data_IF_319731607553
#
_entry.id   IF_319731607553
#
_cell.length_a   1.000
_cell.length_b   1.000
_cell.length_c   1.000
_cell.angle_alpha   90.00
_cell.angle_beta   90.00
_cell.angle_gamma   90.00
#
_symmetry.space_group_name_H-M   'P 1'
#
loop_
_entity.id
_entity.type
_entity.pdbx_description
1 polymer ?
#
# COMPACT_ATOMS: atom_id res chain seq x y z
N UNK A 1 -6.28 -16.25 25.34
CA UNK A 1 -7.10 -14.85 24.09
C UNK A 1 -5.72 -14.12 23.87
N UNK A 2 -5.44 -14.54 22.82
CA UNK A 2 -3.86 -14.26 21.61
C UNK A 2 -3.42 -12.68 21.81
N UNK A 3 -3.22 -11.76 22.35
CA UNK A 3 -2.79 -10.18 21.82
C UNK A 3 -2.37 -9.71 20.97
N UNK A 4 -2.62 -10.25 20.30
CA UNK A 4 -1.63 -10.15 18.44
C UNK A 4 -2.57 -9.45 17.14
N UNK A 5 -3.51 -9.20 17.57
CA UNK A 5 -4.62 -8.37 16.61
C UNK A 5 -4.13 -7.02 16.29
N UNK A 6 -3.73 -6.50 17.35
CA UNK A 6 -3.43 -5.03 17.29
C UNK A 6 -2.23 -4.51 17.55
N UNK A 7 -1.47 -3.97 16.43
CA UNK A 7 -0.64 -3.79 15.89
C UNK A 7 -0.05 -2.52 17.04
N UNK A 8 0.56 -2.75 18.46
CA UNK A 8 0.44 -1.69 19.09
C UNK A 8 1.67 -0.58 18.13
N UNK A 9 1.75 0.79 18.46
CA UNK A 9 1.97 1.94 18.12
C UNK A 9 3.36 1.33 18.12
N UNK A 10 4.20 1.06 18.63
CA UNK A 10 5.34 0.57 18.99
C UNK A 10 5.93 -0.58 18.28
N UNK A 11 5.00 -1.52 18.15
CA UNK A 11 5.58 -2.37 16.69
C UNK A 11 5.13 -1.72 15.46
N UNK A 12 4.62 -1.22 15.43
CA UNK A 12 4.34 -0.48 13.93
C UNK A 12 5.51 0.65 13.67
N UNK A 13 5.86 1.09 14.48
CA UNK A 13 7.35 2.08 14.28
C UNK A 13 8.47 1.09 13.86
N UNK A 14 8.88 0.27 14.63
CA UNK A 14 9.79 -0.68 14.50
C UNK A 14 9.55 -1.82 13.20
N UNK A 15 8.12 -1.92 13.37
CA UNK A 15 8.19 -2.65 11.57
C UNK A 15 8.70 -1.70 10.51
N UNK A 16 8.02 -0.61 10.67
CA UNK A 16 8.51 0.97 9.81
C UNK A 16 9.81 0.75 9.40
N UNK A 17 10.50 1.09 10.27
CA UNK A 17 12.09 1.18 10.63
C UNK A 17 12.82 -0.27 9.82
N UNK A 18 11.94 -1.26 10.15
CA UNK A 18 12.43 -2.66 9.53
C UNK A 18 12.46 -2.69 7.74
N UNK A 19 11.75 -2.15 7.43
CA UNK A 19 11.16 -1.54 5.69
C UNK A 19 11.65 -0.74 5.51
N UNK A 20 12.28 0.10 6.42
CA UNK A 20 13.21 1.40 5.73
C UNK A 20 14.20 1.27 5.83
N UNK A 21 14.67 0.32 6.61
CA UNK A 21 16.16 -0.30 6.53
C UNK A 21 16.41 -1.61 4.82
N UNK A 22 14.96 -2.67 4.54
CA UNK A 22 15.29 -2.92 3.62
C UNK A 22 15.16 -2.09 2.23
N UNK A 23 14.19 -1.33 2.15
CA UNK A 23 13.82 -0.54 1.05
C UNK A 23 15.48 0.71 0.44
N UNK A 24 16.20 0.68 2.25
CA UNK A 24 17.58 0.97 1.33
C UNK A 24 18.68 0.40 0.95
N UNK A 25 18.68 -0.86 1.24
CA UNK A 25 19.26 -2.19 1.21
C UNK A 25 18.85 -2.20 -0.45
N UNK A 26 17.93 -1.99 -1.18
CA UNK A 26 17.52 -1.99 -2.45
C UNK A 26 17.59 -0.82 -3.57
N UNK A 27 17.94 0.59 -2.55
CA UNK A 27 17.96 1.74 -3.20
C UNK A 27 19.12 1.58 -3.76
N UNK A 28 19.71 1.32 -4.49
CA UNK A 28 21.11 0.99 -4.88
C UNK A 28 22.02 2.59 -4.99
N UNK A 29 20.97 3.31 -5.94
CA UNK A 29 21.89 4.61 -6.44
C UNK A 29 20.89 5.85 -5.30
N UNK A 30 20.22 5.09 -3.76
CA UNK A 30 20.12 6.18 -3.18
C UNK A 30 18.93 7.21 -3.40
N UNK A 31 18.11 6.98 -4.28
CA UNK A 31 17.79 8.03 -5.10
C UNK A 31 16.08 8.19 -5.13
N UNK A 32 15.91 7.45 -3.55
CA UNK A 32 14.37 6.61 -3.13
C UNK A 32 13.42 6.27 -3.92
N UNK A 33 13.87 5.86 -4.74
CA UNK A 33 13.49 4.63 -5.61
C UNK A 33 13.90 3.20 -6.03
N UNK A 34 13.44 2.05 -5.53
CA UNK A 34 13.94 0.60 -5.84
C UNK A 34 13.70 0.63 -7.83
N UNK A 35 14.10 0.37 -8.62
CA UNK A 35 13.80 -0.08 -9.74
C UNK A 35 13.73 -1.88 -9.62
N UNK A 36 12.14 -2.38 -10.04
CA UNK A 36 11.70 -3.37 -10.32
C UNK A 36 12.70 -4.85 -10.65
N UNK A 37 13.54 -4.55 -12.29
CA UNK A 37 14.42 -4.65 -11.95
C UNK A 37 15.15 -5.80 -11.61
N UNK A 38 16.08 -4.60 -10.65
CA UNK A 38 17.36 -4.75 -9.82
C UNK A 38 16.68 -6.06 -8.32
N UNK A 39 15.27 -5.40 -7.90
CA UNK A 39 14.58 -5.83 -6.94
C UNK A 39 14.12 -7.40 -7.55
N UNK A 40 13.73 -7.77 -8.54
CA UNK A 40 14.01 -8.94 -9.17
C UNK A 40 14.87 -9.94 -8.77
N UNK A 41 16.56 -9.07 -9.51
CA UNK A 41 17.59 -10.00 -9.38
C UNK A 41 17.83 -10.40 -8.19
N UNK A 42 17.92 -9.44 -7.12
CA UNK A 42 18.16 -9.64 -5.40
C UNK A 42 17.42 -10.71 -5.21
N UNK A 43 16.01 -10.88 -5.23
CA UNK A 43 14.98 -12.11 -5.28
C UNK A 43 15.61 -13.12 -5.80
N UNK A 44 16.21 -13.24 -6.97
CA UNK A 44 16.86 -14.23 -7.68
C UNK A 44 17.97 -15.17 -6.65
N UNK A 45 19.06 -14.43 -6.14
CA UNK A 45 20.07 -14.71 -5.31
C UNK A 45 19.56 -15.21 -4.48
N UNK A 46 18.46 -15.38 -3.85
CA UNK A 46 17.83 -16.39 -2.92
C UNK A 46 16.84 -17.28 -3.38
N UNK A 47 16.60 -17.50 -4.65
CA UNK A 47 16.28 -18.35 -5.40
C UNK A 47 14.31 -18.25 -5.00
N UNK A 48 14.07 -17.19 -5.29
CA UNK A 48 12.86 -16.40 -5.01
C UNK A 48 12.37 -15.31 -5.90
N UNK A 49 13.24 -15.10 -6.89
CA UNK A 49 13.00 -14.42 -8.24
C UNK A 49 11.23 -14.57 -8.89
N UNK A 50 10.57 -15.54 -9.13
CA UNK A 50 9.10 -15.70 -9.69
C UNK A 50 8.15 -14.91 -7.94
N UNK A 51 8.54 -15.18 -7.07
CA UNK A 51 7.74 -14.26 -5.83
C UNK A 51 7.91 -12.94 -5.90
N UNK A 52 9.26 -12.49 -5.79
CA UNK A 52 9.68 -10.99 -6.18
C UNK A 52 9.08 -10.26 -7.00
N UNK A 53 9.22 -10.98 -8.57
CA UNK A 53 8.15 -10.67 -9.50
C UNK A 53 6.75 -10.31 -9.37
N UNK A 54 5.91 -11.37 -9.05
CA UNK A 54 4.86 -10.77 -8.94
C UNK A 54 4.50 -9.79 -7.70
N UNK A 55 5.17 -9.46 -6.69
CA UNK A 55 5.70 -8.40 -6.03
C UNK A 55 5.90 -7.54 -6.25
N UNK A 56 7.07 -7.32 -7.11
CA UNK A 56 7.38 -5.76 -7.72
C UNK A 56 6.09 -5.76 -8.89
N UNK A 57 5.63 -6.68 -9.29
CA UNK A 57 3.93 -5.82 -10.10
C UNK A 57 2.99 -5.61 -9.56
N UNK A 58 2.93 -5.96 -8.20
CA UNK A 58 2.14 -5.43 -7.03
C UNK A 58 2.41 -4.28 -7.02
N UNK A 59 3.68 -3.87 -6.37
CA UNK A 59 4.50 -2.64 -5.65
C UNK A 59 4.73 -1.33 -6.81
N UNK A 60 4.60 -1.60 -8.42
CA UNK A 60 4.22 -1.06 -9.67
C UNK A 60 3.48 -0.93 -10.42
N UNK A 61 2.43 -1.33 -9.90
CA UNK A 61 1.17 -1.13 -10.82
C UNK A 61 0.70 -0.03 -12.18
N UNK A 62 1.60 1.02 -11.88
CA UNK A 62 1.57 2.10 -13.14
C UNK A 62 2.53 1.36 -14.10
N UNK A 63 3.59 0.94 -13.63
CA UNK A 63 4.85 0.35 -14.39
C UNK A 63 5.77 1.36 -14.93
N UNK A 64 6.10 2.38 -14.00
CA UNK A 64 7.06 3.80 -14.16
C UNK A 64 7.91 2.77 -14.21
N UNK A 65 8.24 1.86 -13.55
CA UNK A 65 9.67 1.38 -13.48
C UNK A 65 10.13 1.52 -12.40
N UNK A 66 9.66 2.44 -11.29
CA UNK A 66 10.70 2.95 -10.03
C UNK A 66 8.79 2.21 -8.66
N UNK A 67 9.65 1.71 -7.76
CA UNK A 67 8.83 1.33 -6.93
C UNK A 67 9.11 2.81 -5.63
N UNK A 68 8.47 3.68 -5.35
CA UNK A 68 8.66 4.23 -3.97
C UNK A 68 8.46 3.95 -2.82
N UNK A 69 8.63 3.94 -1.63
CA UNK A 69 8.56 3.76 -0.19
C UNK A 69 7.58 3.38 0.37
N UNK A 70 6.23 4.14 -0.01
CA UNK A 70 5.33 4.02 0.24
C UNK A 70 4.42 2.88 -0.41
N UNK A 71 4.89 2.82 -1.79
CA UNK A 71 4.05 1.63 -2.73
C UNK A 71 4.96 0.32 -2.05
N UNK A 72 6.14 0.57 -1.94
CA UNK A 72 7.10 -0.97 -0.63
C UNK A 72 5.92 -0.95 0.65
N UNK A 73 5.87 0.04 1.34
CA UNK A 73 5.03 -0.25 2.39
C UNK A 73 4.11 -1.07 2.35
N UNK A 74 2.93 -0.22 1.23
CA UNK A 74 1.94 -1.09 0.79
C UNK A 74 1.94 -2.02 0.44
N UNK A 75 2.90 -2.72 -0.66
CA UNK A 75 2.80 -4.19 -0.80
C UNK A 75 3.28 -5.14 0.28
N UNK A 76 4.37 -4.64 1.19
CA UNK A 76 4.66 -5.80 2.07
C UNK A 76 3.47 -5.74 3.32
N UNK A 77 3.03 -4.50 3.64
CA UNK A 77 1.44 -4.75 4.54
C UNK A 77 0.34 -5.61 4.10
N UNK A 78 0.20 -5.58 2.53
CA UNK A 78 -0.83 -6.27 1.90
C UNK A 78 -0.43 -7.39 2.39
N UNK A 79 0.69 -8.21 1.87
CA UNK A 79 1.21 -9.90 1.70
C UNK A 79 1.43 -10.09 3.31
N UNK A 80 1.74 -9.14 4.35
CA UNK A 80 1.06 -9.78 5.53
C UNK A 80 -0.42 -9.98 6.25
N UNK A 81 -1.04 -9.14 5.33
CA UNK A 81 -2.29 -9.82 5.99
C UNK A 81 -2.84 -8.54 6.61
N UNK A 82 -2.26 -7.33 6.81
CA UNK A 82 -2.37 -6.07 7.30
C UNK A 82 -3.81 -5.63 6.82
N UNK A 83 -4.00 -6.12 5.82
CA UNK A 83 -5.34 -5.10 5.06
C UNK A 83 -6.82 -5.68 5.44
N UNK A 84 -6.42 -6.70 6.12
CA UNK A 84 -7.89 -7.03 6.66
C UNK A 84 -8.34 -6.25 7.80
N UNK A 85 -7.85 -5.31 8.44
CA UNK A 85 -8.03 -4.12 9.03
C UNK A 85 -8.51 -2.94 8.25
N UNK A 86 -8.06 -2.67 7.34
CA UNK A 86 -8.27 -1.03 6.66
C UNK A 86 -9.59 -1.27 5.88
N UNK A 87 -10.11 -3.10 5.50
CA UNK A 87 -11.28 -2.86 4.49
C UNK A 87 -12.52 -3.06 4.98
N UNK A 88 -12.25 -3.43 6.10
CA UNK A 88 -13.53 -3.33 7.49
C UNK A 88 -14.48 -2.15 7.71
N UNK A 89 -14.38 -0.80 7.39
CA UNK A 89 -14.94 0.51 7.33
C UNK A 89 -15.12 0.62 6.09
N UNK A 90 -14.96 0.07 4.62
CA UNK A 90 -16.31 0.26 3.66
C UNK A 90 -17.32 -0.40 3.55
N UNK A 91 -18.02 -0.77 4.01
CA UNK A 91 -19.54 -1.64 3.75
C UNK A 91 -20.35 -1.32 5.17
N UNK A 92 -20.54 -0.45 5.15
CA UNK A 92 -21.86 -0.01 6.13
C UNK A 92 -22.16 1.37 5.90
N UNK A 93 -23.28 1.82 5.41
CA UNK A 93 -24.63 1.59 4.56
C UNK A 93 -24.86 2.22 3.25
N UNK A 94 -25.62 1.55 3.01
CA UNK A 94 -26.28 2.19 1.81
C UNK A 94 -27.64 2.96 2.61
N UNK A 95 -27.68 4.09 1.94
CA UNK A 95 -28.86 4.83 2.06
C UNK A 95 -29.43 4.77 0.85
N UNK A 96 -30.17 4.17 0.55
CA UNK A 96 -31.04 4.12 -0.54
C UNK A 96 -32.35 5.41 -0.33
N UNK A 97 -32.24 6.47 -1.48
CA UNK A 97 -33.35 7.39 -1.13
C UNK A 97 -33.28 8.45 -2.41
N UNK A 98 -34.05 8.57 -2.96
CA UNK A 98 -34.03 9.39 -4.72
C UNK A 98 -34.20 11.15 -4.42
N UNK A 99 -33.10 11.52 -4.28
CA UNK A 99 -33.14 12.89 -4.70
C UNK A 99 -32.82 13.85 -5.95
N UNK A 100 -32.76 13.56 -7.08
CA UNK A 100 -32.55 14.62 -7.80
C UNK A 100 -33.60 15.67 -8.05
N UNK A 101 -32.65 16.94 -7.69
CA UNK A 101 -32.87 18.56 -7.90
C UNK A 101 -32.14 19.73 -7.50
N UNK A 102 -30.96 19.74 -8.06
CA UNK A 102 -30.29 20.95 -6.80
C UNK A 102 -30.28 22.00 -7.81
N UNK A 103 -32.16 22.04 -8.41
CA UNK A 103 -31.80 23.38 -9.24
C UNK A 103 -33.43 24.30 -8.96
N UNK A 104 -33.78 23.86 -8.00
CA UNK A 104 -34.82 25.15 -7.54
C UNK A 104 -35.04 25.83 -6.21
N UNK A 105 -33.75 26.70 -6.07
CA UNK A 105 -33.37 27.52 -4.76
C UNK A 105 -32.68 28.77 -5.21
N UNK A 106 -32.70 29.04 -6.70
CA UNK A 106 -32.03 30.09 -7.11
C UNK A 106 -33.59 30.57 -8.17
N UNK A 107 -34.29 31.45 -7.53
CA UNK A 107 -35.34 32.06 -8.09
C UNK A 107 -35.87 32.48 -6.99
N UNK A 108 -35.26 33.69 -6.70
CA UNK A 108 -36.13 35.22 -5.67
C UNK A 108 -34.95 35.80 -4.95
N UNK A 109 -34.02 36.20 -5.61
CA UNK A 109 -33.49 37.56 -5.36
C UNK A 109 -33.18 38.31 -6.91
N UNK A 110 -34.73 39.07 -7.33
CA UNK A 110 -34.55 40.56 -7.24
C UNK A 110 -35.87 40.80 -8.32
#
# INVERSE_FOLDING_TARGET
MDKDFFPTPGRLLTFVRQLKEVFDLCDEDSDGFIRPEHFVQLGSQFGQAEQVKKLAQCLDPDTFGRINFKNFCRGVLTMKGYVEVLKKERRTQFITGPYETAKSCYRHIT
#
